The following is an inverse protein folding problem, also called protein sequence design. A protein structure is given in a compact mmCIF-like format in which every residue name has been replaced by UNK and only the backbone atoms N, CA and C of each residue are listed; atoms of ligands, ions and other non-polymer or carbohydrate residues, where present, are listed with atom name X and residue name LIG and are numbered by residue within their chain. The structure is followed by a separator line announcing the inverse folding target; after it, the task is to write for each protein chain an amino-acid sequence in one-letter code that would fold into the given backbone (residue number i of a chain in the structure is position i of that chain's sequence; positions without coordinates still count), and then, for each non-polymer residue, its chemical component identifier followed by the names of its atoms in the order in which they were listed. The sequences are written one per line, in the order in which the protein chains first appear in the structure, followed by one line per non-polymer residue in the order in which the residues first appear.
data_IF_670689961249
#
_entry.id   IF_670689961249
#
_cell.length_a   1.000
_cell.length_b   1.000
_cell.length_c   1.000
_cell.angle_alpha   90.00
_cell.angle_beta   90.00
_cell.angle_gamma   90.00
#
_symmetry.space_group_name_H-M   'P 1'
#
loop_
_entity.id
_entity.type
_entity.pdbx_description
1 polymer ?
#
# COMPACT_ATOMS: atom_id res chain seq x y z
N UNK A 1 2.70 9.64 18.62
CA UNK A 1 4.29 9.64 19.04
C UNK A 1 5.20 8.91 17.66
N UNK A 2 6.28 9.39 17.30
CA UNK A 2 6.53 8.78 16.45
C UNK A 2 7.30 7.58 16.54
N UNK A 3 7.32 6.60 15.76
CA UNK A 3 7.94 4.97 15.69
C UNK A 3 9.01 5.02 15.36
N UNK A 4 9.78 3.62 15.63
CA UNK A 4 11.23 3.32 14.94
C UNK A 4 11.53 3.88 13.36
N UNK A 5 10.37 3.65 12.79
CA UNK A 5 10.65 3.55 11.08
C UNK A 5 9.82 5.07 10.38
N UNK A 6 9.19 5.78 11.41
CA UNK A 6 8.48 7.01 10.78
C UNK A 6 8.30 7.90 11.77
N UNK A 7 8.59 9.39 11.65
CA UNK A 7 8.92 10.59 12.76
C UNK A 7 7.56 11.33 12.35
N UNK A 8 6.27 10.67 11.90
CA UNK A 8 5.03 11.54 12.04
C UNK A 8 4.62 11.79 13.29
N UNK A 9 3.53 12.70 13.66
CA UNK A 9 2.74 12.26 14.63
C UNK A 9 1.62 12.07 14.68
N UNK A 10 0.55 11.70 15.89
CA UNK A 10 -0.54 10.74 15.72
C UNK A 10 -1.75 12.00 14.73
N UNK A 11 -2.26 11.23 14.25
CA UNK A 11 -3.15 11.92 13.32
C UNK A 11 -2.62 12.10 11.49
N UNK A 12 -1.47 11.84 11.63
CA UNK A 12 -1.07 12.47 10.46
C UNK A 12 -0.67 11.84 9.59
N UNK A 13 -0.85 10.27 9.54
CA UNK A 13 -1.98 9.58 8.16
C UNK A 13 -3.65 10.11 8.32
N UNK A 14 -3.87 9.55 7.24
CA UNK A 14 -5.24 9.65 6.97
C UNK A 14 -5.51 7.92 7.23
N UNK A 15 -6.90 7.36 7.64
CA UNK A 15 -7.19 5.59 7.76
C UNK A 15 -6.90 4.71 6.74
N UNK A 16 -6.81 5.55 5.10
CA UNK A 16 -6.37 4.98 3.70
C UNK A 16 -5.24 5.20 3.55
N UNK A 17 -4.28 4.47 3.31
CA UNK A 17 -2.54 4.50 2.86
C UNK A 17 -2.74 4.08 1.72
N UNK A 18 -2.29 4.68 0.60
CA UNK A 18 -1.78 3.89 -0.86
C UNK A 18 -0.29 3.72 -0.61
N UNK A 19 0.25 2.52 -0.91
CA UNK A 19 1.59 2.29 -0.78
C UNK A 19 2.23 1.68 -1.93
N UNK A 20 3.11 2.54 -2.27
CA UNK A 20 3.91 1.97 -3.98
C UNK A 20 5.28 1.64 -2.67
N UNK A 21 6.44 0.64 -3.70
CA UNK A 21 7.70 0.31 -3.14
C UNK A 21 8.70 1.59 -3.15
N UNK A 22 9.00 2.47 -3.88
CA UNK A 22 9.58 3.61 -3.95
C UNK A 22 9.03 4.74 -3.87
N UNK A 23 10.23 5.43 -3.02
CA UNK A 23 9.58 6.70 -2.49
C UNK A 23 9.35 7.50 -3.22
N UNK A 24 9.73 7.53 -4.73
CA UNK A 24 10.13 8.60 -5.82
C UNK A 24 8.62 8.17 -6.26
N UNK A 25 7.64 7.41 -6.08
CA UNK A 25 6.71 7.06 -6.77
C UNK A 25 5.61 7.66 -5.84
N UNK A 26 5.72 7.55 -4.55
CA UNK A 26 4.87 8.26 -3.21
C UNK A 26 4.80 9.37 -3.42
N UNK A 27 6.05 10.34 -4.05
CA UNK A 27 5.87 11.73 -4.28
C UNK A 27 5.20 11.75 -5.35
N UNK A 28 5.65 11.30 -6.72
CA UNK A 28 4.36 11.79 -8.19
C UNK A 28 3.26 11.49 -7.52
N UNK A 29 2.90 10.25 -6.88
CA UNK A 29 1.02 10.23 -6.71
C UNK A 29 0.81 11.54 -5.96
N UNK A 30 1.48 11.58 -4.69
CA UNK A 30 1.23 13.19 -4.12
C UNK A 30 1.06 14.26 -4.42
N UNK A 31 2.16 14.62 -5.58
CA UNK A 31 2.06 15.87 -6.29
C UNK A 31 1.39 15.69 -7.09
N UNK A 32 1.01 14.40 -8.24
CA UNK A 32 0.09 14.60 -9.36
C UNK A 32 -1.36 14.37 -8.67
N UNK A 33 -1.94 14.02 -7.58
CA UNK A 33 -3.39 13.42 -7.34
C UNK A 33 -3.60 13.89 -6.22
N UNK A 34 -2.74 14.10 -4.91
CA UNK A 34 -3.54 14.90 -3.75
C UNK A 34 -3.71 16.48 -3.75
N UNK A 35 -4.64 16.96 -3.66
CA UNK A 35 -4.57 19.05 -3.06
C UNK A 35 -3.94 18.64 -1.55
N UNK A 36 -3.39 19.46 -1.60
CA UNK A 36 -3.22 19.96 0.25
C UNK A 36 -1.93 18.96 0.60
N UNK A 37 -0.94 18.33 0.13
CA UNK A 37 0.01 17.65 0.28
C UNK A 37 0.73 17.65 1.07
N UNK A 38 0.85 17.28 1.84
CA UNK A 38 2.24 17.49 2.82
C UNK A 38 3.30 16.26 3.42
N UNK A 39 4.25 16.22 3.27
CA UNK A 39 5.35 15.24 3.81
C UNK A 39 4.98 15.05 5.17
N UNK A 40 4.61 13.69 5.41
CA UNK A 40 4.42 13.39 6.91
C UNK A 40 5.16 12.62 7.67
N UNK A 41 6.70 11.93 6.86
CA UNK A 41 7.54 11.41 7.23
C UNK A 41 8.70 11.17 6.06
N UNK A 42 9.81 11.15 6.20
CA UNK A 42 11.19 11.12 5.55
C UNK A 42 12.56 9.58 6.19
N UNK A 43 11.51 9.72 7.43
CA UNK A 43 12.72 8.33 7.89
C UNK A 43 13.54 7.61 7.08
N UNK A 44 14.27 7.08 6.86
CA UNK A 44 15.44 6.33 5.80
C UNK A 44 14.94 6.46 4.61
N UNK A 45 14.50 7.62 4.48
CA UNK A 45 14.09 8.13 2.41
C UNK A 45 12.73 7.21 2.34
N UNK A 46 12.04 6.66 3.28
CA UNK A 46 11.21 6.41 3.22
C UNK A 46 9.48 7.37 2.92
N UNK A 47 9.34 7.87 2.46
CA UNK A 47 8.85 9.27 2.54
C UNK A 47 7.50 8.85 2.57
N UNK A 48 6.34 9.43 2.92
CA UNK A 48 5.09 9.38 3.61
C UNK A 48 4.41 10.91 3.39
N UNK A 49 3.27 11.16 2.72
CA UNK A 49 2.20 11.95 2.22
C UNK A 49 1.14 12.02 2.63
N UNK A 50 0.36 13.13 2.83
CA UNK A 50 -0.83 12.84 3.63
C UNK A 50 -1.70 14.63 3.15
N UNK A 51 -2.27 13.88 1.94
CA UNK A 51 -3.68 15.19 1.17
C UNK A 51 -4.67 14.75 1.35
N UNK A 52 -5.75 15.85 0.34
CA UNK A 52 -7.05 14.88 -0.19
C UNK A 52 -7.04 14.44 -1.42
N UNK A 53 -7.99 13.78 -1.85
CA UNK A 53 -8.65 13.23 -2.94
C UNK A 53 -10.30 13.28 -2.96
N UNK A 54 -10.42 14.50 -3.86
CA UNK A 54 -11.81 14.83 -3.93
C UNK A 54 -12.50 14.82 -2.82
N UNK A 55 -11.91 15.46 -1.96
CA UNK A 55 -12.43 16.12 -0.30
C UNK A 55 -11.99 15.04 0.67
N UNK A 56 -11.33 13.98 0.27
CA UNK A 56 -11.48 12.90 1.38
C UNK A 56 -9.74 12.65 1.36
N UNK A 57 -9.18 12.62 3.16
CA UNK A 57 -8.29 12.63 3.75
C UNK A 57 -7.61 11.13 3.08
N UNK A 58 -6.21 11.11 2.17
CA UNK A 58 -5.42 9.93 1.69
C UNK A 58 -3.95 10.41 1.89
N UNK A 59 -3.46 9.23 2.42
CA UNK A 59 -1.98 9.24 2.68
C UNK A 59 -1.35 8.16 1.40
N UNK A 60 0.09 8.61 1.16
CA UNK A 60 0.91 7.81 0.33
C UNK A 60 1.76 7.85 0.63
N UNK A 61 2.62 6.12 1.14
CA UNK A 61 3.94 6.39 1.77
C UNK A 61 4.35 5.25 1.00
N UNK A 62 5.59 4.98 0.87
CA UNK A 62 6.47 4.11 0.13
C UNK A 62 6.55 3.28 1.44
N UNK A 63 7.33 1.80 0.71
CA UNK A 63 7.01 0.73 1.60
C UNK A 63 8.45 0.30 1.34
N UNK A 64 9.12 0.40 0.30
CA UNK A 64 10.41 0.15 0.22
C UNK A 64 10.53 -1.53 -1.19
N UNK A 65 11.30 -2.69 -1.34
CA UNK A 65 11.07 -3.85 -1.98
C UNK A 65 11.07 -4.58 -0.93
N UNK A 66 10.33 -5.97 -1.00
CA UNK A 66 10.41 -7.47 0.04
C UNK A 66 9.22 -7.00 0.89
N UNK A 67 8.87 -8.64 1.65
CA UNK A 67 8.39 -8.41 2.37
C UNK A 67 8.54 -8.32 3.90
N UNK A 68 9.97 -8.02 4.65
CA UNK A 68 10.27 -7.25 5.71
C UNK A 68 10.46 -6.22 5.57
N UNK A 69 10.80 -5.64 4.38
CA UNK A 69 10.24 -3.91 4.48
C UNK A 69 9.21 -3.24 4.73
N UNK A 70 8.27 -4.03 4.11
CA UNK A 70 6.71 -3.77 4.08
C UNK A 70 6.26 -4.37 5.24
N UNK A 71 6.38 -5.14 5.52
CA UNK A 71 5.74 -5.46 6.81
C UNK A 71 6.28 -4.60 8.79
N UNK A 72 7.33 -3.84 8.36
CA UNK A 72 8.04 -3.01 8.99
C UNK A 72 6.54 -1.69 9.15
N UNK A 73 6.70 -1.02 8.11
CA UNK A 73 5.95 0.14 7.61
C UNK A 73 4.17 0.14 8.05
N UNK A 74 3.94 -1.35 7.14
CA UNK A 74 2.28 -1.52 7.48
C UNK A 74 1.93 -2.27 9.44
N UNK A 75 2.47 -2.63 9.72
CA UNK A 75 2.58 -2.98 11.24
C UNK A 75 2.77 -1.17 12.10
N UNK A 76 3.28 -0.56 12.09
CA UNK A 76 3.58 0.96 12.37
C UNK A 76 2.57 1.46 11.80
N UNK A 77 2.05 1.84 10.92
CA UNK A 77 1.08 2.27 10.17
C UNK A 77 -0.57 2.23 10.94
N UNK A 78 -0.73 0.64 11.21
CA UNK A 78 -2.01 0.30 11.60
C UNK A 78 -2.16 0.12 13.01
N UNK A 79 -0.77 0.04 13.71
CA UNK A 79 -0.99 -0.28 15.20
C UNK A 79 -0.49 1.05 15.57
N UNK A 80 0.20 1.89 15.22
CA UNK A 80 0.71 3.10 15.74
C UNK A 80 -0.07 4.42 15.29
N UNK A 81 -0.89 4.34 14.40
CA UNK A 81 -1.10 5.58 13.37
C UNK A 81 -2.70 5.47 12.75
N UNK A 82 -3.31 4.20 13.45
CA UNK A 82 -4.80 4.28 13.07
C UNK A 82 -5.06 3.70 11.87
N UNK A 83 -4.55 3.39 10.59
CA UNK A 83 -4.50 3.32 9.50
C UNK A 83 -5.58 1.84 9.53
N UNK A 84 -6.34 1.83 8.61
CA UNK A 84 -7.32 1.11 8.56
C UNK A 84 -7.40 0.27 7.64
N UNK A 85 -7.12 0.66 6.14
CA UNK A 85 -7.07 0.31 4.93
C UNK A 85 -5.73 0.54 4.45
N UNK A 86 -4.61 0.09 3.61
CA UNK A 86 -3.38 -0.01 3.34
C UNK A 86 -3.98 -0.79 1.78
N UNK A 87 -3.47 -0.01 0.55
CA UNK A 87 -3.53 -0.52 -0.66
C UNK A 87 -2.52 -0.46 -1.12
N UNK A 88 -1.50 -1.56 -1.39
CA UNK A 88 -0.31 -1.88 -2.74
C UNK A 88 -0.45 -1.26 -3.68
N UNK A 89 -0.05 -0.33 -4.27
CA UNK A 89 0.19 -0.05 -5.31
C UNK A 89 1.81 -0.04 -6.55
N UNK A 90 1.58 -1.11 -7.27
CA UNK A 90 2.92 -1.67 -7.41
C UNK A 90 3.14 -2.05 -9.42
N UNK A 91 4.09 -2.63 -9.93
CA UNK A 91 4.03 -3.46 -10.56
C UNK A 91 4.16 -5.01 -10.37
N UNK A 92 4.33 -5.67 -11.42
CA UNK A 92 4.37 -7.21 -11.81
C UNK A 92 4.88 -7.67 -12.89
N UNK A 93 5.62 -8.85 -13.02
CA UNK A 93 5.41 -9.32 -14.22
C UNK A 93 4.63 -10.54 -14.33
N UNK A 94 4.51 -11.41 -15.27
CA UNK A 94 3.30 -12.39 -15.52
C UNK A 94 3.91 -12.94 -15.86
N UNK A 95 3.55 -14.48 -16.53
CA UNK A 95 4.07 -15.58 -16.79
C UNK A 95 2.80 -16.05 -17.90
N UNK A 96 1.24 -16.00 -17.59
CA UNK A 96 0.48 -15.93 -18.39
C UNK A 96 0.11 -15.36 -19.96
N UNK A 97 0.21 -15.98 -20.48
CA UNK A 97 -0.05 -15.45 -21.91
C UNK A 97 -0.76 -14.30 -22.73
N UNK A 98 -1.84 -14.50 -21.43
CA UNK A 98 -3.11 -13.63 -21.94
C UNK A 98 -3.16 -12.16 -21.34
N UNK A 99 -1.92 -11.94 -20.35
CA UNK A 99 -1.32 -10.49 -19.55
C UNK A 99 -0.60 -9.82 -20.68
N UNK A 100 -0.87 -8.95 -20.91
CA UNK A 100 -0.12 -7.60 -21.59
C UNK A 100 0.54 -6.79 -20.70
N UNK A 101 1.12 -6.03 -21.55
CA UNK A 101 1.95 -4.61 -20.67
C UNK A 101 1.01 -3.65 -20.63
N UNK A 102 1.10 -3.29 -19.48
CA UNK A 102 0.12 -2.26 -18.66
C UNK A 102 -1.10 -2.28 -18.34
N UNK A 103 -1.55 -3.81 -18.53
CA UNK A 103 -2.67 -4.55 -18.56
C UNK A 103 -2.75 -4.58 -16.01
N UNK A 104 -3.78 -3.82 -15.62
CA UNK A 104 -4.58 -3.90 -14.44
C UNK A 104 -4.53 -5.05 -13.14
N UNK A 105 -3.85 -5.74 -12.52
CA UNK A 105 -4.07 -7.05 -11.75
C UNK A 105 -4.58 -6.22 -10.56
N UNK A 106 -5.51 -6.96 -10.07
CA UNK A 106 -6.18 -6.48 -8.73
C UNK A 106 -6.09 -8.17 -8.07
N UNK A 107 -5.26 -8.27 -7.09
CA UNK A 107 -5.02 -9.46 -6.59
C UNK A 107 -5.79 -10.01 -5.58
N UNK A 108 -6.45 -10.59 -5.44
CA UNK A 108 -7.37 -11.14 -4.21
C UNK A 108 -6.73 -12.12 -3.28
N UNK A 109 -5.28 -12.50 -3.43
CA UNK A 109 -4.07 -13.51 -3.09
C UNK A 109 -3.45 -13.62 -3.16
N UNK A 110 -2.40 -13.84 -2.27
CA UNK A 110 -0.86 -13.82 -2.80
C UNK A 110 -0.14 -15.16 -2.17
N UNK A 111 0.28 -16.01 -3.42
CA UNK A 111 1.74 -17.07 -2.98
C UNK A 111 2.68 -16.02 -2.42
N UNK A 112 3.57 -17.33 -1.99
CA UNK A 112 4.71 -17.23 -1.27
C UNK A 112 6.18 -18.07 -1.50
N UNK A 113 6.74 -17.60 -1.64
CA UNK A 113 8.66 -18.47 -0.90
C UNK A 113 8.42 -18.06 -0.12
N UNK A 114 8.43 -17.03 0.49
CA UNK A 114 8.88 -16.63 1.94
C UNK A 114 8.14 -17.37 3.28
N UNK A 115 9.38 -17.45 4.59
CA UNK A 115 8.91 -18.35 5.66
C UNK A 115 7.94 -17.76 6.23
N UNK A 116 7.47 -16.37 6.09
CA UNK A 116 6.93 -15.19 6.87
C UNK A 116 5.69 -15.58 7.42
N UNK A 117 4.60 -16.44 6.17
CA UNK A 117 3.57 -17.02 6.96
C UNK A 117 3.44 -17.80 7.81
N UNK A 118 4.21 -18.96 6.98
CA UNK A 118 4.17 -19.87 8.07
C UNK A 118 5.28 -19.91 9.46
N UNK A 119 5.72 -19.10 9.75
CA UNK A 119 6.66 -18.50 11.08
C UNK A 119 5.33 -17.84 11.93
N UNK A 120 4.12 -17.59 11.14
CA UNK A 120 3.19 -16.79 12.04
C UNK A 120 2.06 -17.51 12.24
N UNK A 121 1.73 -18.77 11.29
CA UNK A 121 1.12 -19.94 11.38
C UNK A 121 0.91 -21.13 11.93
N UNK A 122 2.07 -21.20 12.61
CA UNK A 122 2.67 -22.43 13.58
C UNK A 122 3.03 -23.77 12.32
N UNK A 123 3.90 -23.03 11.15
CA UNK A 123 4.39 -24.14 10.23
C UNK A 123 3.16 -24.60 9.12
N UNK A 124 1.93 -24.43 9.20
CA UNK A 124 0.86 -24.45 8.47
C UNK A 124 0.84 -23.37 6.99
N UNK A 125 0.52 -23.60 5.65
CA UNK A 125 0.21 -22.95 4.75
C UNK A 125 -1.44 -21.60 5.54
N UNK A 126 -0.92 -20.50 5.23
CA UNK A 126 -2.19 -19.64 5.77
C UNK A 126 -2.09 -18.93 4.36
N UNK A 127 -3.64 -18.73 3.87
CA UNK A 127 -4.36 -18.38 2.63
C UNK A 127 -3.86 -16.88 2.79
N UNK A 128 -2.86 -15.91 2.35
CA UNK A 128 -3.12 -14.29 2.37
C UNK A 128 -3.43 -13.93 1.62
N UNK A 129 -4.85 -13.34 1.64
CA UNK A 129 -6.21 -12.80 1.15
C UNK A 129 -6.07 -11.33 1.53
N UNK A 130 -6.86 -10.81 0.77
CA UNK A 130 -7.09 -9.73 0.44
C UNK A 130 -8.41 -9.45 1.34
N UNK A 131 -8.96 -8.20 1.47
CA UNK A 131 -10.12 -7.32 2.02
C UNK A 131 -11.44 -7.85 0.73
N UNK A 132 -12.27 -8.59 0.92
CA UNK A 132 -13.05 -8.44 -0.53
C UNK A 132 -13.76 -7.27 -0.68
N UNK A 133 -14.23 -6.68 0.58
CA UNK A 133 -15.20 -4.73 0.14
C UNK A 133 -13.69 -4.50 -0.45
N UNK A 134 -12.62 -4.37 -0.02
CA UNK A 134 -11.80 -3.23 -0.97
C UNK A 134 -11.72 -4.29 -2.42
N UNK A 135 -11.39 -5.31 -2.69
CA UNK A 135 -11.10 -5.65 -3.70
C UNK A 135 -12.23 -5.46 -5.03
N UNK A 136 -13.41 -5.68 -4.05
CA UNK A 136 -14.73 -5.84 -5.21
C UNK A 136 -14.79 -4.29 -5.11
N UNK A 137 -14.87 -3.21 -4.44
CA UNK A 137 -14.73 -1.50 -4.94
C UNK A 137 -13.45 -1.41 -5.95
N UNK A 138 -11.99 -2.13 -5.95
CA UNK A 138 -11.34 -1.54 -6.69
C UNK A 138 -11.98 -2.62 -8.78
N UNK A 139 -12.24 -3.38 -8.36
CA UNK A 139 -12.94 -3.99 -9.76
C UNK A 139 -13.84 -3.29 -10.30
N UNK A 140 -14.58 -2.64 -9.63
CA UNK A 140 -16.29 -1.83 -9.86
C UNK A 140 -15.31 -0.35 -10.15
N UNK A 141 -13.84 0.18 -9.72
CA UNK A 141 -13.70 1.36 -10.10
C UNK A 141 -12.67 1.24 -11.22
N UNK A 142 -12.18 -0.13 -12.08
CA UNK A 142 -11.50 -0.36 -12.78
C UNK A 142 -12.60 -0.17 -14.12
N UNK A 143 -13.61 -0.94 -13.80
CA UNK A 143 -14.84 -0.93 -15.11
C UNK A 143 -15.66 0.25 -15.08
N UNK A 144 -15.28 0.82 -13.77
CA UNK A 144 -16.33 1.98 -14.57
C UNK A 144 -15.00 3.37 -15.39
N UNK A 145 -13.82 3.12 -14.85
CA UNK A 145 -12.66 3.92 -15.56
C UNK A 145 -12.33 2.89 -17.21
N UNK A 146 -12.97 2.31 -17.69
CA UNK A 146 -13.10 1.85 -18.58
C UNK A 146 -12.00 0.42 -19.11
N UNK A 147 -10.95 0.49 -18.06
CA UNK A 147 -9.03 0.36 -17.61
C UNK A 147 -9.37 -1.63 -18.06
N UNK A 148 -8.20 -1.81 -18.48
CA UNK A 148 -8.32 -3.52 -18.67
C UNK A 148 -6.94 -3.85 -17.57
#
# INVERSE_FOLDING_TARGET
MATKHMNAAPGDFAETVLMPGDPLRAQYISDTYLDNARRVTDVRNMWGFTGEYKGHAVSVMAHGMGIPSASIYCTELITSYGVKRVIRVGSCGTSHPDVKLRDIIIAMGASTDSGCNRMRFGGYDYAALASFDLVEKAVAAAKAAGVR
#
